data_IF_752654651896
#
_entry.id   IF_752654651896
#
_cell.length_a   1.000
_cell.length_b   1.000
_cell.length_c   1.000
_cell.angle_alpha   90.00
_cell.angle_beta   90.00
_cell.angle_gamma   90.00
#
_symmetry.space_group_name_H-M   'P 1'
#
loop_
_entity.id
_entity.type
_entity.pdbx_description
1 polymer ?
#
# COMPACT_ATOMS: atom_id res chain seq x y z
N UNK A 1 0.14 -4.88 -16.80
CA UNK A 1 -1.68 -4.90 -16.40
C UNK A 1 -1.73 -3.06 -16.19
N UNK A 2 -2.63 -2.46 -16.60
CA UNK A 2 -2.85 -1.16 -16.01
C UNK A 2 -3.66 -1.21 -15.25
N UNK A 3 -4.00 0.61 -14.23
CA UNK A 3 -4.90 0.09 -13.13
C UNK A 3 -6.55 -0.18 -14.01
N UNK A 4 -6.36 0.62 -14.51
CA UNK A 4 -8.14 0.45 -15.83
C UNK A 4 -8.76 -1.25 -15.45
N UNK A 5 -7.05 -1.61 -16.11
CA UNK A 5 -7.46 -3.23 -16.70
C UNK A 5 -7.49 -3.96 -15.61
N UNK A 6 -6.95 -3.30 -14.50
CA UNK A 6 -7.38 -4.50 -12.84
C UNK A 6 -8.19 -4.25 -12.80
N UNK A 7 -9.05 -2.77 -12.43
CA UNK A 7 -10.12 -2.85 -12.26
C UNK A 7 -10.92 -3.89 -12.88
N UNK A 8 -11.13 -3.50 -14.12
CA UNK A 8 -12.28 -3.81 -15.08
C UNK A 8 -11.92 -6.16 -14.60
N UNK A 9 -10.79 -6.10 -14.90
CA UNK A 9 -10.73 -7.98 -14.57
C UNK A 9 -11.01 -8.10 -13.18
N UNK A 10 -10.67 -7.48 -11.88
CA UNK A 10 -11.13 -7.86 -10.64
C UNK A 10 -13.07 -7.65 -10.57
N UNK A 11 -13.34 -6.25 -11.09
CA UNK A 11 -14.68 -6.39 -10.92
C UNK A 11 -15.40 -7.58 -11.51
N UNK A 12 -15.23 -7.78 -12.80
CA UNK A 12 -15.82 -8.73 -13.66
C UNK A 12 -15.93 -10.20 -13.26
N UNK A 13 -14.17 -10.54 -12.62
CA UNK A 13 -14.34 -11.91 -11.97
C UNK A 13 -15.09 -12.13 -11.00
N UNK A 14 -15.22 -10.87 -10.02
CA UNK A 14 -16.40 -11.12 -9.12
C UNK A 14 -17.50 -10.83 -9.29
N UNK A 15 -17.86 -10.33 -10.12
CA UNK A 15 -19.24 -10.32 -10.75
C UNK A 15 -19.71 -12.17 -11.14
N UNK A 16 -18.78 -12.21 -11.66
CA UNK A 16 -19.39 -14.31 -11.91
C UNK A 16 -19.26 -14.78 -10.92
N UNK A 17 -18.41 -14.34 -9.72
CA UNK A 17 -18.07 -15.32 -8.37
C UNK A 17 -19.71 -14.75 -7.93
N UNK A 18 -20.16 -13.85 -7.89
CA UNK A 18 -21.11 -13.20 -6.79
C UNK A 18 -22.36 -14.11 -7.51
N UNK A 19 -22.46 -14.68 -8.61
CA UNK A 19 -23.64 -15.23 -8.82
C UNK A 19 -24.03 -16.28 -8.24
N UNK A 20 -22.54 -17.39 -7.86
CA UNK A 20 -22.70 -18.41 -6.91
C UNK A 20 -22.30 -18.13 -5.80
N UNK A 21 -21.81 -17.47 -5.26
CA UNK A 21 -21.42 -17.17 -3.69
C UNK A 21 -21.70 -15.43 -4.05
N UNK A 22 -23.26 -15.22 -3.21
CA UNK A 22 -23.49 -13.94 -2.89
C UNK A 22 -22.37 -12.75 -1.73
N UNK A 23 -22.29 -11.71 -1.67
CA UNK A 23 -21.01 -11.63 -0.91
C UNK A 23 -21.51 -9.99 -0.80
N UNK A 24 -21.76 -10.01 -0.29
CA UNK A 24 -22.29 -8.39 0.57
C UNK A 24 -20.77 -7.07 0.30
N UNK A 25 -21.12 -6.01 0.20
CA UNK A 25 -20.27 -4.66 0.07
C UNK A 25 -19.16 -5.07 1.17
N UNK A 26 -19.86 -4.51 2.37
CA UNK A 26 -18.58 -4.45 3.65
C UNK A 26 -17.82 -5.72 3.87
N UNK A 27 -18.34 -7.02 3.49
CA UNK A 27 -17.49 -8.30 3.41
C UNK A 27 -15.81 -7.95 2.47
N UNK A 28 -16.02 -7.40 1.18
CA UNK A 28 -14.90 -7.20 0.54
C UNK A 28 -14.16 -5.66 0.86
N UNK A 29 -14.59 -4.97 2.09
CA UNK A 29 -13.70 -4.17 3.06
C UNK A 29 -13.09 -5.69 3.99
N UNK A 30 -13.81 -6.49 4.88
CA UNK A 30 -13.17 -6.99 5.83
C UNK A 30 -12.72 -7.94 4.93
N UNK A 31 -12.26 -8.35 3.98
CA UNK A 31 -11.72 -9.33 3.05
C UNK A 31 -10.04 -8.56 2.83
N UNK A 32 -10.49 -7.67 2.30
CA UNK A 32 -8.78 -6.22 2.09
C UNK A 32 -8.20 -5.72 3.48
N UNK A 33 -9.14 -6.01 4.39
CA UNK A 33 -8.46 -5.99 6.14
C UNK A 33 -7.99 -7.16 6.29
N UNK A 34 -7.97 -8.44 6.43
CA UNK A 34 -7.54 -9.68 6.07
C UNK A 34 -6.18 -9.52 5.35
N UNK A 35 -5.97 -9.55 3.75
CA UNK A 35 -4.89 -9.23 3.11
C UNK A 35 -3.98 -8.40 3.54
N UNK A 36 -4.07 -7.14 4.31
CA UNK A 36 -3.49 -6.11 4.74
C UNK A 36 -2.39 -7.08 5.89
N UNK A 37 -3.09 -7.73 6.80
CA UNK A 37 -2.90 -8.56 7.85
C UNK A 37 -1.98 -9.70 7.49
N UNK A 38 -2.19 -10.74 6.36
CA UNK A 38 -1.35 -11.33 5.92
C UNK A 38 -0.34 -10.71 5.13
N UNK A 39 -0.20 -9.66 4.33
CA UNK A 39 0.70 -8.99 3.72
C UNK A 39 1.50 -8.32 4.84
N UNK A 40 1.49 -7.92 6.36
CA UNK A 40 2.36 -7.79 7.32
C UNK A 40 2.76 -8.75 7.51
N UNK A 41 2.69 -9.92 7.77
CA UNK A 41 3.00 -11.11 8.46
C UNK A 41 4.12 -11.34 8.01
N UNK A 42 4.29 -11.45 6.27
CA UNK A 42 5.08 -11.59 4.84
C UNK A 42 6.01 -11.07 5.16
N UNK A 43 5.67 -9.75 5.16
CA UNK A 43 6.79 -8.33 5.48
C UNK A 43 7.79 -8.68 6.80
N UNK A 44 6.96 -9.06 7.79
CA UNK A 44 7.73 -8.87 9.25
C UNK A 44 8.94 -10.31 9.03
N UNK A 45 7.93 -11.29 8.55
CA UNK A 45 9.06 -12.72 8.12
C UNK A 45 10.56 -12.12 7.60
N UNK A 46 10.02 -11.12 6.15
CA UNK A 46 11.47 -11.01 5.50
C UNK A 46 12.37 -10.18 6.22
N UNK A 47 11.56 -9.23 7.25
CA UNK A 47 13.14 -8.28 8.21
C UNK A 47 12.97 -9.11 9.20
N UNK A 48 12.89 -10.45 9.36
CA UNK A 48 13.55 -11.20 10.64
C UNK A 48 12.44 -10.55 11.93
N UNK A 49 12.04 -10.06 11.84
CA UNK A 49 11.22 -9.59 13.25
C UNK A 49 10.37 -10.05 14.16
N UNK A 50 10.18 -11.37 14.02
CA UNK A 50 9.22 -11.76 14.47
C UNK A 50 10.17 -12.79 16.07
N UNK A 51 9.66 -13.06 16.59
CA UNK A 51 10.29 -13.63 18.14
C UNK A 51 10.77 -15.13 18.05
N UNK A 52 12.06 -15.52 17.98
CA UNK A 52 12.64 -16.44 18.06
C UNK A 52 11.12 -18.24 18.18
N UNK A 53 10.27 -17.46 19.23
CA UNK A 53 9.49 -18.60 19.29
C UNK A 53 8.12 -18.56 18.37
N UNK A 54 8.01 -17.94 17.47
CA UNK A 54 6.99 -17.84 16.29
C UNK A 54 7.44 -17.62 15.19
N UNK A 55 8.96 -18.29 15.38
CA UNK A 55 9.73 -19.11 14.16
C UNK A 55 9.51 -20.48 14.46
N UNK A 56 8.22 -21.03 14.33
CA UNK A 56 7.36 -22.29 14.15
C UNK A 56 7.39 -22.15 12.55
N UNK A 57 8.80 -21.87 11.62
CA UNK A 57 8.98 -22.69 10.51
C UNK A 57 9.37 -23.83 10.33
N UNK A 58 8.83 -24.42 10.09
CA UNK A 58 8.31 -26.04 10.01
C UNK A 58 9.26 -25.92 8.85
N UNK A 59 10.32 -26.03 8.57
CA UNK A 59 11.27 -26.11 7.29
C UNK A 59 11.08 -25.10 5.93
N UNK A 60 10.41 -23.74 6.37
CA UNK A 60 9.88 -22.86 5.17
C UNK A 60 11.36 -22.20 4.65
N UNK A 61 11.51 -22.18 3.40
CA UNK A 61 12.95 -21.94 2.65
C UNK A 61 13.06 -20.04 2.58
N UNK A 62 13.47 -19.40 2.95
CA UNK A 62 13.32 -17.79 2.74
C UNK A 62 13.21 -17.86 1.36
N UNK A 63 13.71 -18.39 0.69
CA UNK A 63 13.32 -18.02 -1.32
C UNK A 63 11.61 -17.95 -1.25
N UNK A 64 10.87 -18.70 -0.48
CA UNK A 64 9.39 -19.03 -0.41
C UNK A 64 8.74 -17.67 0.24
N UNK A 65 9.16 -17.09 1.30
CA UNK A 65 8.72 -15.89 1.89
C UNK A 65 8.90 -14.61 1.39
N UNK A 66 10.04 -14.33 0.37
CA UNK A 66 9.81 -13.28 -0.37
C UNK A 66 8.73 -13.35 -1.96
N UNK A 67 8.43 -14.28 -1.72
CA UNK A 67 7.59 -14.62 -3.34
C UNK A 67 5.95 -15.04 -2.31
N UNK A 68 5.80 -15.30 -1.20
CA UNK A 68 4.78 -15.31 -0.37
C UNK A 68 4.33 -13.60 -0.37
N UNK A 69 4.97 -12.84 0.08
CA UNK A 69 5.15 -11.22 0.54
C UNK A 69 4.76 -10.87 -0.83
N UNK A 70 5.15 -10.69 -1.84
CA UNK A 70 4.60 -10.46 -3.85
C UNK A 70 3.22 -10.92 -3.62
N UNK A 71 2.94 -12.19 -3.38
CA UNK A 71 1.67 -12.73 -3.40
C UNK A 71 0.51 -12.09 -2.65
N UNK A 72 1.11 -11.76 -1.51
CA UNK A 72 -0.03 -11.24 -0.50
C UNK A 72 0.00 -9.43 -0.88
N UNK A 73 0.73 -9.03 -0.80
CA UNK A 73 0.88 -7.64 -2.08
C UNK A 73 -0.06 -7.48 -2.91
N UNK A 74 0.04 -8.47 -3.73
CA UNK A 74 -0.74 -8.24 -5.05
C UNK A 74 -2.44 -8.63 -4.35
N UNK A 75 -2.63 -9.62 -3.51
CA UNK A 75 -3.59 -9.77 -3.00
C UNK A 75 -4.59 -8.60 -1.88
N UNK A 76 -3.50 -7.69 -1.50
CA UNK A 76 -3.88 -5.94 -1.62
C UNK A 76 -4.23 -5.52 -2.50
N UNK A 77 -4.02 -5.55 -3.55
CA UNK A 77 -3.79 -4.64 -5.27
C UNK A 77 -5.52 -5.26 -5.50
N UNK A 78 -5.44 -6.59 -5.44
CA UNK A 78 -7.19 -6.59 -5.76
C UNK A 78 -8.06 -6.46 -5.24
N UNK A 79 -7.66 -6.69 -3.75
CA UNK A 79 -9.12 -6.47 -2.88
C UNK A 79 -9.01 -4.82 -2.80
N UNK A 80 -7.96 -3.49 -2.92
CA UNK A 80 -8.33 -2.59 -3.65
C UNK A 80 -9.28 -2.06 -4.46
N UNK A 81 -8.58 -2.97 -6.01
CA UNK A 81 -9.62 -3.03 -7.02
C UNK A 81 -10.67 -2.96 -6.88
N UNK A 82 -11.26 -4.25 -6.13
CA UNK A 82 -12.96 -4.64 -5.99
C UNK A 82 -13.33 -3.55 -5.33
N UNK A 83 -12.54 -3.10 -4.30
CA UNK A 83 -13.54 -1.89 -3.49
C UNK A 83 -13.93 -1.14 -4.28
N UNK A 84 -12.70 -0.73 -5.20
CA UNK A 84 -12.68 0.32 -6.32
C UNK A 84 -14.20 0.33 -7.01
N UNK A 85 -14.23 -0.72 -7.31
CA UNK A 85 -15.10 -1.20 -8.97
C UNK A 85 -16.45 -1.40 -7.86
N UNK A 86 -16.93 -1.25 -6.82
CA UNK A 86 -17.68 -1.93 -6.21
C UNK A 86 -18.66 -0.59 -5.90
N UNK A 87 -17.67 0.21 -5.54
CA UNK A 87 -17.91 1.54 -4.89
C UNK A 87 -18.27 2.81 -6.12
N UNK A 88 -17.86 2.58 -7.37
CA UNK A 88 -17.86 3.32 -8.76
C UNK A 88 -16.61 4.37 -8.50
N UNK A 89 -15.45 4.35 -7.73
CA UNK A 89 -14.26 4.74 -7.92
C UNK A 89 -13.82 4.36 -8.97
N UNK A 90 -13.37 5.43 -9.79
CA UNK A 90 -12.25 5.07 -10.50
C UNK A 90 -11.00 5.36 -9.93
N UNK A 91 -10.00 4.70 -10.10
CA UNK A 91 -8.45 4.66 -9.71
C UNK A 91 -8.19 5.15 -9.84
N UNK A 92 -8.20 5.12 -11.67
CA UNK A 92 -7.09 6.18 -12.44
C UNK A 92 -7.32 7.26 -12.27
N UNK A 93 -8.18 8.00 -12.41
CA UNK A 93 -8.56 9.70 -12.03
C UNK A 93 -8.03 10.08 -10.45
N UNK A 94 -8.67 8.98 -9.50
CA UNK A 94 -8.44 8.96 -7.88
C UNK A 94 -6.58 9.27 -7.96
N UNK A 95 -6.33 8.42 -8.45
CA UNK A 95 -5.01 8.61 -8.32
C UNK A 95 -3.77 9.85 -8.97
N UNK A 96 -4.38 9.67 -9.93
CA UNK A 96 -3.69 11.16 -10.76
C UNK A 96 -4.50 12.52 -9.81
N UNK A 97 -4.97 12.49 -9.15
CA UNK A 97 -5.59 13.59 -8.30
C UNK A 97 -4.97 13.55 -7.30
N UNK A 98 -4.44 12.70 -6.82
CA UNK A 98 -4.20 12.45 -5.76
C UNK A 98 -2.28 12.47 -5.56
N UNK A 99 -1.74 11.96 -6.93
CA UNK A 99 -0.41 12.38 -6.92
C UNK A 99 -0.49 13.49 -7.49
N UNK A 100 -0.96 14.66 -7.95
CA UNK A 100 -0.88 16.14 -7.89
C UNK A 100 -0.99 16.52 -6.64
N UNK A 101 -1.63 16.63 -6.23
CA UNK A 101 -1.67 17.12 -4.32
C UNK A 101 -0.49 16.62 -3.83
N UNK A 102 0.12 15.50 -3.82
CA UNK A 102 1.23 15.48 -3.28
C UNK A 102 2.41 15.85 -3.45
N UNK A 103 2.63 15.86 -5.26
CA UNK A 103 3.50 16.63 -5.64
C UNK A 103 3.62 17.92 -5.34
N UNK A 104 2.33 18.81 -5.36
CA UNK A 104 2.55 20.40 -4.94
C UNK A 104 2.24 20.58 -3.39
N UNK A 105 2.38 19.47 -2.75
CA UNK A 105 2.85 19.22 -1.28
C UNK A 105 4.63 19.33 -0.86
N UNK A 106 4.67 18.64 -1.75
CA UNK A 106 6.23 18.22 -1.79
C UNK A 106 7.18 19.45 -1.95
N UNK A 107 6.78 20.15 -3.37
CA UNK A 107 7.25 21.04 -3.56
C UNK A 107 7.13 22.28 -2.66
N UNK A 108 6.02 22.37 -2.10
CA UNK A 108 5.97 23.43 -0.64
C UNK A 108 6.37 22.95 -0.08
N UNK A 109 7.07 21.86 0.72
CA UNK A 109 7.49 21.60 1.75
C UNK A 109 9.19 22.39 1.71
N UNK A 110 9.60 21.23 0.35
CA UNK A 110 10.85 21.88 0.02
C UNK A 110 11.00 23.84 0.13
N UNK A 111 10.42 24.56 -0.45
CA UNK A 111 10.21 26.02 -0.48
C UNK A 111 10.34 26.23 0.81
N UNK A 112 9.64 25.54 1.65
CA UNK A 112 9.47 26.22 3.12
C UNK A 112 10.81 26.21 3.72
N UNK A 113 11.36 24.96 3.29
CA UNK A 113 12.61 24.67 3.75
C UNK A 113 13.59 25.14 3.18
N UNK A 114 13.72 25.71 2.77
CA UNK A 114 14.62 26.94 2.04
C UNK A 114 14.59 27.89 2.65
N UNK A 115 13.08 28.93 2.28
CA UNK A 115 12.64 29.98 2.95
C UNK A 115 13.26 29.70 4.51
N UNK A 116 13.37 28.95 5.39
CA UNK A 116 13.62 28.63 6.59
C UNK A 116 15.15 28.40 7.15
N UNK A 117 15.88 27.89 6.19
CA UNK A 117 17.39 28.00 5.78
C UNK A 117 18.22 29.09 5.20
N UNK A 118 17.47 30.29 4.89
CA UNK A 118 18.09 31.81 4.57
C UNK A 118 18.01 32.37 5.67
N UNK A 119 17.74 32.01 6.65
CA UNK A 119 17.86 32.84 7.99
C UNK A 119 18.46 32.24 9.28
N UNK A 120 19.84 31.46 9.03
CA UNK A 120 20.66 31.49 10.07
C UNK A 120 22.37 31.96 9.69
N UNK A 121 22.23 33.33 10.34
CA UNK A 121 23.56 34.23 9.60
C UNK A 121 24.24 33.42 10.50
N UNK A 122 25.67 32.61 9.34
CA UNK A 122 26.83 31.81 10.24
C UNK A 122 27.48 32.59 10.89
N UNK A 123 27.14 33.30 11.42
CA UNK A 123 27.50 34.82 12.22
C UNK A 123 26.98 34.68 13.28
N UNK A 124 26.72 33.38 13.84
CA UNK A 124 26.09 33.37 15.43
C UNK A 124 26.27 31.87 15.27
N UNK A 125 27.05 31.01 14.53
CA UNK A 125 27.67 29.57 15.28
C UNK A 125 29.17 30.05 15.57
N UNK A 126 29.75 31.25 15.00
CA UNK A 126 31.10 31.70 15.29
C UNK A 126 31.22 31.97 16.38
N UNK A 127 30.58 32.56 17.53
CA UNK A 127 30.03 33.08 18.64
C UNK A 127 30.03 32.20 20.04
N UNK A 128 29.61 30.38 19.67
CA UNK A 128 29.87 29.14 20.22
C UNK A 128 30.99 28.44 19.90
N UNK A 129 31.92 28.68 19.19
CA UNK A 129 33.33 28.07 19.01
C UNK A 129 34.40 28.80 19.71
#
# INVERSE_FOLDING_TARGET
MTITELQERVTGLHFYWNQTHPVQEEHVVLKLVEEVGEMMEQYLLTKNMYSPTYRKTDGVDPKDIEKEFAKELADVLYNVALVAGRTGVDLDVAMQERFAQLQNRAIADVEERKKGTAETPLEELEKIA
#
